data_IF_776705091287
#
_entry.id   IF_776705091287
#
_cell.length_a   1.000
_cell.length_b   1.000
_cell.length_c   1.000
_cell.angle_alpha   90.00
_cell.angle_beta   90.00
_cell.angle_gamma   90.00
#
_symmetry.space_group_name_H-M   'P 1'
#
loop_
_entity.id
_entity.type
_entity.pdbx_description
1 polymer ?
#
# COMPACT_ATOMS: atom_id res chain seq x y z
N UNK A 1 13.46 -22.62 27.94
CA UNK A 1 12.70 -23.33 26.40
C UNK A 1 12.94 -22.56 25.74
N UNK A 2 12.87 -22.98 24.49
CA UNK A 2 13.31 -21.92 23.00
C UNK A 2 11.72 -21.18 22.87
N UNK A 3 11.57 -19.77 22.70
CA UNK A 3 10.88 -19.37 22.16
C UNK A 3 9.90 -19.95 21.07
N UNK A 4 8.46 -20.15 21.58
CA UNK A 4 7.45 -21.03 20.85
C UNK A 4 7.96 -20.12 18.76
N UNK A 5 7.64 -20.80 18.14
CA UNK A 5 8.03 -20.60 16.84
C UNK A 5 6.83 -20.16 16.29
N UNK A 6 7.36 -18.53 16.34
CA UNK A 6 6.13 -17.59 15.99
C UNK A 6 5.52 -17.85 14.44
N UNK A 7 3.99 -17.73 14.85
CA UNK A 7 3.02 -18.47 13.71
C UNK A 7 3.63 -17.20 12.77
N UNK A 8 3.53 -18.02 11.65
CA UNK A 8 3.40 -17.32 9.86
C UNK A 8 2.39 -16.38 9.85
N UNK A 9 2.35 -15.52 9.37
CA UNK A 9 1.00 -14.41 9.47
C UNK A 9 1.11 -14.16 8.06
N UNK A 10 -0.49 -14.20 7.22
CA UNK A 10 -0.33 -13.69 5.80
C UNK A 10 -1.33 -12.20 5.91
N UNK A 11 -0.98 -11.60 5.41
CA UNK A 11 -0.70 -10.02 4.51
C UNK A 11 -1.39 -9.68 3.67
N UNK A 12 -1.54 -8.83 3.25
CA UNK A 12 -2.11 -8.22 2.15
C UNK A 12 -1.74 -6.55 2.10
N UNK A 13 -1.32 -6.13 0.90
CA UNK A 13 -1.13 -5.12 -0.10
C UNK A 13 -2.13 -5.27 -0.95
N UNK A 14 -3.09 -3.51 -1.04
CA UNK A 14 -3.98 -3.53 -1.96
C UNK A 14 -2.98 -1.92 -2.51
N UNK A 15 -3.04 -1.67 -4.13
CA UNK A 15 -2.70 -0.67 -4.57
C UNK A 15 -3.52 -0.43 -5.49
N UNK A 16 -5.45 -0.53 -5.43
CA UNK A 16 -6.24 -0.46 -6.92
C UNK A 16 -6.12 1.03 -7.77
N UNK A 17 -6.57 1.34 -8.47
CA UNK A 17 -6.95 2.61 -9.44
C UNK A 17 -8.01 3.40 -8.11
N UNK A 18 -7.59 4.26 -7.40
CA UNK A 18 -8.16 5.06 -6.58
C UNK A 18 -9.69 5.44 -6.79
N UNK A 19 -10.45 5.90 -5.57
CA UNK A 19 -11.60 5.93 -5.94
C UNK A 19 -11.85 7.09 -7.25
N UNK A 20 -12.85 6.61 -7.78
CA UNK A 20 -12.85 7.37 -9.64
C UNK A 20 -11.86 7.94 -10.17
N UNK A 21 -10.38 6.79 -10.02
CA UNK A 21 -9.77 7.35 -10.94
C UNK A 21 -9.51 5.64 -11.45
N UNK A 22 -10.40 5.08 -11.62
CA UNK A 22 -10.51 3.64 -12.30
C UNK A 22 -10.00 4.09 -13.94
N UNK A 23 -10.97 5.27 -14.45
CA UNK A 23 -10.84 5.77 -15.73
C UNK A 23 -9.05 5.92 -16.60
N UNK A 24 -8.52 6.06 -16.03
CA UNK A 24 -7.01 6.63 -16.25
C UNK A 24 -6.46 5.08 -16.76
N UNK A 25 -7.17 4.02 -16.67
CA UNK A 25 -6.51 2.58 -16.95
C UNK A 25 -6.76 2.16 -17.59
N UNK A 26 -8.25 2.94 -18.92
CA UNK A 26 -8.97 2.00 -19.30
C UNK A 26 -7.82 1.51 -20.88
N UNK A 27 -6.83 2.09 -20.94
CA UNK A 27 -5.79 1.37 -21.87
C UNK A 27 -5.33 0.05 -21.73
N UNK A 28 -5.10 -0.49 -20.31
CA UNK A 28 -4.45 -1.07 -20.02
C UNK A 28 -5.26 -2.60 -20.00
N UNK A 29 -4.49 -3.68 -20.37
CA UNK A 29 -5.09 -5.40 -20.51
C UNK A 29 -5.93 -5.67 -19.32
N UNK A 30 -5.27 -4.98 -17.85
CA UNK A 30 -5.82 -5.83 -16.75
C UNK A 30 -7.37 -4.89 -16.29
N UNK A 31 -7.67 -4.15 -17.47
CA UNK A 31 -8.50 -3.12 -16.68
C UNK A 31 -9.92 -3.67 -16.63
N UNK A 32 -10.29 -3.78 -15.20
CA UNK A 32 -11.70 -3.99 -14.96
C UNK A 32 -12.75 -3.04 -14.40
N UNK A 33 -12.85 -1.90 -14.56
CA UNK A 33 -13.85 -0.55 -14.51
C UNK A 33 -13.32 -0.17 -12.89
N UNK A 34 -14.21 0.54 -12.20
CA UNK A 34 -13.93 0.82 -10.88
C UNK A 34 -14.15 -0.17 -9.76
N UNK A 35 -13.00 -0.21 -8.59
CA UNK A 35 -12.78 -1.39 -7.99
C UNK A 35 -14.01 -1.22 -7.36
N UNK A 36 -14.88 -2.21 -6.56
CA UNK A 36 -15.46 -2.31 -5.61
C UNK A 36 -14.85 -2.17 -3.72
N UNK A 37 -14.99 -0.95 -3.59
CA UNK A 37 -14.22 -0.62 -2.26
C UNK A 37 -14.71 -1.20 -1.11
N UNK A 38 -16.10 -1.64 -1.37
CA UNK A 38 -16.17 -1.77 0.02
C UNK A 38 -16.05 -3.48 0.44
N UNK A 39 -16.15 -3.75 -0.67
CA UNK A 39 -15.42 -5.75 -1.41
C UNK A 39 -14.05 -5.72 -0.43
N UNK A 40 -13.53 -5.11 -1.33
CA UNK A 40 -12.09 -4.97 -1.25
C UNK A 40 -11.66 -5.15 0.55
N UNK A 41 -12.24 -3.55 1.14
CA UNK A 41 -12.62 -3.82 2.66
C UNK A 41 -12.23 -4.94 3.36
N UNK A 42 -13.76 -5.21 3.05
CA UNK A 42 -13.95 -6.88 3.96
C UNK A 42 -13.33 -8.03 3.27
N UNK A 43 -12.46 -8.16 2.07
CA UNK A 43 -11.74 -9.12 1.38
C UNK A 43 -9.85 -9.05 2.45
N UNK A 44 -9.90 -7.75 2.76
CA UNK A 44 -9.04 -7.25 3.14
C UNK A 44 -8.78 -7.69 5.17
N UNK A 45 -10.06 -7.49 5.67
CA UNK A 45 -10.38 -8.14 6.94
C UNK A 45 -10.03 -9.27 7.08
N UNK A 46 -9.82 -9.99 6.29
CA UNK A 46 -9.47 -11.73 6.51
C UNK A 46 -8.25 -11.79 6.92
N UNK A 47 -7.63 -10.89 6.09
CA UNK A 47 -5.69 -11.36 6.81
C UNK A 47 -5.36 -10.78 8.06
N UNK A 48 -4.47 -11.11 8.37
CA UNK A 48 -3.79 -11.04 9.87
C UNK A 48 -3.50 -9.51 9.79
N UNK A 49 -2.92 -8.90 8.75
CA UNK A 49 -2.67 -7.57 8.80
C UNK A 49 -2.81 -7.35 7.63
N UNK A 50 -3.40 -6.08 7.26
CA UNK A 50 -3.59 -4.91 5.64
C UNK A 50 -3.35 -4.17 5.72
N UNK A 51 -2.61 -3.56 4.26
CA UNK A 51 -2.27 -2.12 3.87
C UNK A 51 -2.90 -2.07 2.73
N UNK A 52 -3.74 -0.42 2.78
CA UNK A 52 -4.30 0.04 1.37
C UNK A 52 -3.75 1.35 0.71
N UNK A 53 -3.16 1.71 -0.24
CA UNK A 53 -3.11 2.55 -0.71
C UNK A 53 -3.86 3.84 -1.31
N UNK A 54 -3.82 4.96 -1.38
CA UNK A 54 -5.16 5.99 -1.36
C UNK A 54 -4.64 6.86 -1.50
N UNK A 55 -5.77 7.86 -2.06
CA UNK A 55 -5.90 9.19 -2.10
C UNK A 55 -6.31 9.84 -1.16
N UNK A 56 -5.30 11.39 -0.83
CA UNK A 56 -6.39 12.19 0.31
C UNK A 56 -8.23 12.20 0.26
N UNK A 57 -8.68 12.06 -1.25
CA UNK A 57 -9.42 12.41 -1.60
C UNK A 57 -10.11 10.88 -1.32
N UNK A 58 -10.00 9.98 -2.10
CA UNK A 58 -10.23 8.74 -1.86
C UNK A 58 -10.27 8.26 -0.22
N UNK A 59 -9.52 8.39 0.94
CA UNK A 59 -9.65 8.35 1.84
C UNK A 59 -10.87 9.38 2.43
N UNK A 60 -11.03 10.11 2.28
CA UNK A 60 -12.29 11.33 2.77
C UNK A 60 -13.51 10.79 2.43
N UNK A 61 -13.47 10.44 1.08
CA UNK A 61 -14.85 10.31 0.62
C UNK A 61 -15.19 8.73 0.76
N UNK A 62 -14.38 7.75 1.00
CA UNK A 62 -14.83 6.30 0.13
C UNK A 62 -13.93 5.45 1.39
N UNK A 63 -12.70 5.47 1.70
CA UNK A 63 -12.24 4.24 2.56
C UNK A 63 -12.99 4.50 3.93
N UNK A 64 -12.32 5.72 4.30
CA UNK A 64 -12.95 6.34 5.85
C UNK A 64 -14.30 6.15 6.34
N UNK A 65 -15.14 6.88 5.44
CA UNK A 65 -16.21 5.95 5.60
C UNK A 65 -17.17 4.83 5.53
N UNK A 66 -16.22 3.97 4.69
CA UNK A 66 -16.88 2.60 4.62
C UNK A 66 -16.07 1.50 5.91
N UNK A 67 -15.01 2.19 6.25
CA UNK A 67 -14.16 1.61 7.53
C UNK A 67 -15.38 1.90 8.71
N UNK A 68 -15.99 3.09 8.51
CA UNK A 68 -16.40 3.38 9.78
C UNK A 68 -17.77 2.44 9.62
N UNK A 69 -18.78 2.31 8.57
CA UNK A 69 -20.26 2.07 8.03
C UNK A 69 -19.42 0.18 8.70
N UNK A 70 -18.80 -0.50 7.84
CA UNK A 70 -18.15 -1.66 8.08
C UNK A 70 -17.74 -2.01 9.49
N UNK A 71 -17.65 -1.27 10.29
CA UNK A 71 -17.41 -1.10 11.68
C UNK A 71 -16.34 -1.78 12.04
N UNK A 72 -14.78 -1.76 11.47
CA UNK A 72 -13.46 -2.39 11.15
C UNK A 72 -12.65 -1.68 12.46
N UNK A 73 -12.32 -2.03 13.16
CA UNK A 73 -11.44 -1.97 14.44
C UNK A 73 -9.79 -1.71 14.06
N UNK A 74 -9.45 -0.67 14.83
CA UNK A 74 -8.20 -0.98 14.51
C UNK A 74 -7.22 -0.38 13.64
N UNK A 75 -7.65 0.15 12.70
CA UNK A 75 -7.52 0.98 11.58
C UNK A 75 -6.71 2.19 12.06
N UNK A 76 -5.44 2.43 11.02
CA UNK A 76 -4.73 3.56 11.49
C UNK A 76 -4.65 3.97 10.15
N UNK A 77 -3.54 5.33 9.83
CA UNK A 77 -3.60 6.17 8.42
C UNK A 77 -2.09 6.23 8.77
N UNK A 78 -1.10 6.03 7.50
CA UNK A 78 -0.05 6.33 7.24
C UNK A 78 0.24 7.42 6.31
N UNK A 79 1.35 8.05 6.31
CA UNK A 79 1.26 8.76 5.00
C UNK A 79 2.90 8.73 4.02
N UNK A 80 2.68 8.22 2.76
CA UNK A 80 4.07 8.19 2.42
C UNK A 80 3.56 9.51 1.41
N UNK A 81 5.30 10.93 1.87
CA UNK A 81 5.27 12.24 0.90
C UNK A 81 6.42 11.51 0.07
N UNK A 82 5.24 11.75 -1.33
CA UNK A 82 6.24 10.93 -2.70
C UNK A 82 6.65 12.32 -3.56
N UNK A 83 6.86 13.87 -2.61
CA UNK A 83 6.95 14.80 -3.51
C UNK A 83 5.52 15.39 -4.02
N UNK A 84 5.63 16.47 -4.26
CA UNK A 84 4.95 17.52 -5.23
C UNK A 84 4.71 17.30 -6.52
N UNK A 85 3.95 16.82 -7.40
CA UNK A 85 3.80 16.92 -9.05
C UNK A 85 2.84 18.13 -9.04
N UNK A 86 4.12 18.90 -9.92
CA UNK A 86 3.13 20.13 -10.16
C UNK A 86 2.41 20.38 -11.32
N UNK A 87 1.01 20.23 -11.38
CA UNK A 87 0.35 19.73 -12.36
C UNK A 87 -0.22 21.58 -12.97
N UNK A 88 -0.07 21.61 -14.39
CA UNK A 88 -0.16 22.60 -15.36
C UNK A 88 -1.47 23.27 -15.03
N UNK A 89 -1.54 24.10 -14.50
CA UNK A 89 -3.19 24.45 -14.36
C UNK A 89 -3.66 24.43 -13.26
N UNK A 90 -3.04 24.00 -12.15
CA UNK A 90 -3.83 23.75 -10.83
C UNK A 90 -3.64 24.96 -10.01
N UNK A 91 -4.86 25.01 -9.81
CA UNK A 91 -5.60 26.29 -8.27
C UNK A 91 -5.75 26.19 -6.76
N UNK A 92 -5.36 24.93 -7.00
CA UNK A 92 -4.93 24.39 -5.04
C UNK A 92 -3.98 23.98 -5.05
N UNK A 93 -3.15 23.53 -4.02
CA UNK A 93 -2.41 23.00 -3.59
C UNK A 93 -2.53 21.72 -3.85
N UNK A 94 -1.01 21.07 -4.80
CA UNK A 94 -0.85 19.62 -5.31
C UNK A 94 -0.64 18.58 -4.33
N UNK A 95 -0.74 17.42 -4.48
CA UNK A 95 -0.90 16.73 -3.58
C UNK A 95 0.54 16.08 -3.89
N UNK A 96 1.04 16.30 -2.70
CA UNK A 96 2.63 15.72 -2.03
C UNK A 96 2.42 14.32 -1.65
N UNK A 97 1.68 13.61 -1.34
CA UNK A 97 1.49 12.39 -0.46
C UNK A 97 0.82 11.44 -0.73
N UNK A 98 0.89 10.35 -0.29
CA UNK A 98 -0.07 9.47 -0.24
C UNK A 98 -0.68 8.74 0.74
N UNK A 99 -2.29 8.65 1.01
CA UNK A 99 -2.13 7.77 2.28
C UNK A 99 -2.38 6.50 1.98
N UNK A 100 -1.58 5.81 3.24
CA UNK A 100 -1.84 4.35 3.77
C UNK A 100 -2.53 3.70 4.61
N UNK A 101 -3.47 3.49 4.54
CA UNK A 101 -4.30 3.09 5.34
C UNK A 101 -3.98 1.56 6.01
N UNK A 102 -4.06 1.36 6.71
CA UNK A 102 -3.62 -0.19 7.35
C UNK A 102 -3.90 -0.77 8.85
N UNK A 103 -4.02 -1.91 9.32
CA UNK A 103 -4.61 -2.38 10.17
C UNK A 103 -4.03 -4.06 10.65
N UNK A 104 -3.49 -4.36 11.72
CA UNK A 104 -3.41 -5.57 12.17
C UNK A 104 -1.94 -5.95 11.86
N UNK A 105 -1.30 -7.02 11.49
CA UNK A 105 0.40 -7.26 11.31
C UNK A 105 0.91 -7.84 12.35
N UNK A 106 2.04 -7.75 12.52
CA UNK A 106 2.55 -8.10 14.05
C UNK A 106 2.86 -6.95 14.63
N UNK A 107 2.53 -6.94 15.94
CA UNK A 107 3.35 -6.05 17.14
C UNK A 107 4.69 -5.88 17.13
N UNK A 108 5.05 -4.67 16.21
CA UNK A 108 6.48 -3.87 16.48
C UNK A 108 6.67 -2.99 17.45
N UNK A 109 8.00 -3.12 18.25
CA UNK A 109 8.47 -1.87 19.21
C UNK A 109 7.89 -0.51 18.02
N UNK A 110 7.16 0.31 18.82
CA UNK A 110 6.44 1.52 18.43
C UNK A 110 8.01 2.57 18.02
N UNK A 111 9.11 2.45 19.04
CA UNK A 111 10.50 2.77 18.15
C UNK A 111 10.93 3.00 17.16
N UNK A 112 10.50 1.37 16.46
CA UNK A 112 11.42 1.01 15.08
C UNK A 112 10.78 1.47 13.56
N UNK A 113 9.49 2.00 13.96
CA UNK A 113 8.79 2.29 12.32
C UNK A 113 8.12 3.69 12.44
N UNK A 114 8.48 4.53 11.63
CA UNK A 114 7.48 5.56 11.76
C UNK A 114 6.89 5.44 10.59
N UNK A 115 5.34 5.96 11.17
CA UNK A 115 3.81 6.00 10.26
C UNK A 115 3.57 6.94 9.04
N UNK A 116 4.94 7.47 8.81
CA UNK A 116 5.69 8.95 8.26
C UNK A 116 6.43 8.12 7.27
N UNK A 117 6.75 8.25 5.95
CA UNK A 117 7.56 8.15 5.40
C UNK A 117 7.99 9.21 4.13
N UNK A 118 8.81 9.52 4.34
CA UNK A 118 9.62 10.50 3.28
C UNK A 118 10.39 9.97 1.79
N UNK A 119 10.29 10.07 1.16
CA UNK A 119 11.03 9.03 -0.26
C UNK A 119 9.81 9.89 -1.12
N UNK A 120 11.14 10.28 -1.79
CA UNK A 120 10.73 10.93 -3.67
C UNK A 120 11.70 10.30 -4.53
N UNK A 121 11.26 9.06 -5.15
CA UNK A 121 11.12 8.44 -6.55
C UNK A 121 11.87 9.28 -7.20
N UNK A 122 12.90 9.18 -7.84
CA UNK A 122 13.51 9.62 -9.35
C UNK A 122 12.74 8.77 -10.53
N UNK A 123 12.16 9.74 -11.48
CA UNK A 123 11.26 9.21 -12.79
C UNK A 123 12.22 8.38 -13.24
N UNK A 124 11.93 6.64 -13.56
CA UNK A 124 12.47 6.23 -13.99
C UNK A 124 12.78 6.31 -15.86
N UNK A 125 12.71 7.33 -16.58
CA UNK A 125 12.29 8.50 -17.35
C UNK A 125 12.59 7.29 -18.95
N UNK A 126 13.82 6.57 -18.42
CA UNK A 126 14.39 5.61 -19.75
C UNK A 126 13.98 4.18 -19.70
N UNK A 127 13.09 4.09 -18.83
CA UNK A 127 12.92 2.40 -18.66
C UNK A 127 11.43 2.30 -19.24
N UNK A 128 11.44 1.42 -20.42
CA UNK A 128 10.36 1.29 -21.57
C UNK A 128 9.25 0.65 -20.76
N UNK A 129 9.21 -0.26 -19.42
CA UNK A 129 8.57 -1.11 -19.01
C UNK A 129 7.70 -0.26 -17.55
N UNK A 130 8.23 0.78 -18.02
CA UNK A 130 7.39 2.11 -16.47
C UNK A 130 6.17 1.79 -16.44
N UNK A 131 5.36 1.63 -15.23
CA UNK A 131 4.22 1.69 -14.97
C UNK A 131 4.06 2.60 -14.42
N UNK A 132 2.96 3.60 -14.99
CA UNK A 132 2.23 4.57 -14.05
C UNK A 132 1.92 4.52 -12.51
N UNK A 133 3.09 4.53 -11.36
CA UNK A 133 1.97 4.71 -10.36
C UNK A 133 3.06 3.60 -9.16
N UNK A 134 3.53 2.84 -10.14
CA UNK A 134 4.50 1.84 -9.40
C UNK A 134 5.47 1.98 -8.10
N UNK A 135 5.06 1.17 -7.40
CA UNK A 135 5.80 2.30 -5.83
C UNK A 135 7.00 1.49 -5.77
N UNK A 136 8.14 2.18 -5.30
CA UNK A 136 9.31 2.54 -5.34
C UNK A 136 9.84 0.99 -3.56
N UNK A 137 11.46 0.52 -4.04
CA UNK A 137 11.34 -0.09 -3.35
C UNK A 137 11.10 -0.19 -1.91
N UNK A 138 11.77 1.15 -1.42
CA UNK A 138 11.73 1.88 0.00
C UNK A 138 10.56 1.95 0.21
N UNK A 139 9.56 2.11 -0.55
CA UNK A 139 8.08 1.94 -0.03
C UNK A 139 8.02 0.85 0.59
N UNK A 140 8.06 0.25 -0.60
CA UNK A 140 7.34 -1.50 0.08
C UNK A 140 8.16 -1.60 1.18
N UNK A 141 9.63 -1.72 1.25
CA UNK A 141 10.23 -2.15 2.66
C UNK A 141 9.63 -1.54 3.80
N UNK A 142 9.31 -0.34 3.84
CA UNK A 142 8.64 0.36 4.94
C UNK A 142 7.14 -0.03 5.14
N UNK A 143 6.43 -0.49 4.09
CA UNK A 143 5.21 -1.24 3.86
C UNK A 143 5.00 -2.00 4.94
N UNK A 144 6.47 -3.29 4.61
CA UNK A 144 6.75 -4.53 5.29
C UNK A 144 6.76 -4.57 6.59
N UNK A 145 7.83 -2.98 7.35
CA UNK A 145 7.78 -3.02 8.24
C UNK A 145 6.66 -2.40 9.51
N UNK A 146 5.98 -1.96 8.80
CA UNK A 146 4.68 -1.14 9.26
C UNK A 146 3.79 -1.99 9.11
N UNK A 147 3.91 -3.22 8.62
CA UNK A 147 2.84 -4.72 8.98
C UNK A 147 3.58 -5.45 9.97
N UNK A 148 4.95 -5.70 10.47
CA UNK A 148 5.83 -5.81 11.32
C UNK A 148 6.01 -7.03 10.18
N UNK A 149 6.29 -7.50 9.40
CA UNK A 149 6.72 -8.68 8.28
C UNK A 149 8.00 -9.10 8.79
N UNK A 150 7.89 -10.58 8.80
CA UNK A 150 8.98 -11.55 8.54
C UNK A 150 9.46 -12.19 7.84
N UNK A 151 10.74 -12.86 7.35
CA UNK A 151 11.15 -14.29 6.93
C UNK A 151 9.54 -15.01 7.54
N UNK A 152 8.90 -16.09 6.63
CA UNK A 152 8.10 -16.89 6.55
C UNK A 152 6.58 -16.36 7.08
N UNK A 153 6.44 -14.90 6.97
CA UNK A 153 5.05 -14.92 6.76
C UNK A 153 5.14 -14.70 4.84
N UNK A 154 3.73 -14.29 4.72
CA UNK A 154 3.62 -14.10 3.39
C UNK A 154 2.63 -13.36 3.07
N UNK A 155 3.19 -12.80 2.03
CA UNK A 155 2.14 -11.36 1.26
C UNK A 155 1.36 -11.22 0.35
N UNK A 156 0.13 -10.76 0.45
CA UNK A 156 -0.74 -11.17 -1.02
C UNK A 156 -0.70 -9.49 -1.84
N UNK A 157 -0.36 -9.47 -2.31
CA UNK A 157 -0.38 -8.26 -3.36
C UNK A 157 -1.58 -8.26 -4.55
N UNK A 158 -2.48 -7.66 -3.96
CA UNK A 158 -3.64 -7.83 -4.29
C UNK A 158 -4.31 -6.79 -6.09
N UNK A 159 -2.77 -6.52 -5.91
CA UNK A 159 -3.02 -5.31 -7.06
C UNK A 159 -1.74 -5.01 -7.94
N UNK A 160 -1.15 -6.36 -8.51
CA UNK A 160 0.57 -6.17 -9.20
C UNK A 160 0.82 -5.59 -10.06
N UNK A 161 0.11 -5.19 -10.75
CA UNK A 161 0.43 -3.93 -11.63
C UNK A 161 1.81 -4.59 -12.26
N UNK A 162 2.84 -3.27 -11.83
CA UNK A 162 4.36 -3.45 -12.34
C UNK A 162 5.10 -5.12 -11.94
N UNK A 163 4.25 -5.43 -10.64
CA UNK A 163 5.03 -6.64 -10.05
C UNK A 163 6.17 -6.48 -8.87
N UNK A 164 6.45 -4.66 -8.45
CA UNK A 164 7.58 -4.17 -8.46
C UNK A 164 7.21 -4.35 -6.53
N UNK A 165 6.52 -4.63 -6.49
CA UNK A 165 5.97 -4.98 -4.43
C UNK A 165 6.14 -6.40 -4.28
N UNK A 166 5.67 -7.43 -5.23
CA UNK A 166 6.24 -8.68 -5.45
C UNK A 166 7.69 -9.20 -5.61
N UNK A 167 8.69 -7.99 -6.23
CA UNK A 167 9.71 -8.34 -5.77
C UNK A 167 10.58 -7.79 -5.02
N UNK A 168 10.37 -6.46 -4.54
CA UNK A 168 10.80 -6.17 -3.03
C UNK A 168 10.71 -7.15 -2.04
N UNK A 169 8.96 -7.45 -2.00
CA UNK A 169 9.22 -9.08 -1.02
C UNK A 169 9.65 -10.12 -1.20
N UNK A 170 9.91 -10.69 -2.16
CA UNK A 170 10.97 -11.83 -2.75
C UNK A 170 12.67 -11.81 -2.00
N UNK A 171 13.00 -10.08 -2.39
CA UNK A 171 13.96 -9.53 -1.74
C UNK A 171 13.94 -9.44 0.07
N UNK A 172 13.03 -9.36 0.21
CA UNK A 172 12.87 -8.69 1.93
C UNK A 172 12.69 -9.82 2.58
N UNK A 173 12.34 -11.19 2.17
CA UNK A 173 12.48 -12.44 2.44
C UNK A 173 13.40 -13.32 2.06
N UNK A 174 14.08 -12.97 1.03
CA UNK A 174 15.45 -13.98 0.87
C UNK A 174 16.67 -13.18 2.46
N UNK A 175 17.20 -14.59 3.02
CA UNK A 175 18.35 -14.64 3.21
C UNK A 175 19.43 -13.83 2.84
N UNK A 176 20.16 -12.90 3.56
CA UNK A 176 21.35 -11.97 3.66
C UNK A 176 22.43 -13.18 2.70
N UNK A 177 23.07 -12.40 1.79
CA UNK A 177 24.33 -13.11 1.74
C UNK A 177 25.45 -12.84 2.46
#
# INVERSE_FOLDING_TARGET
MPPAAETALSLAYADPPYPGKAYLYRGHPDYAGEVDHRKLLVDLSSYDGWALSTSSDGLLSVVAPLVAELGIEGVRVASWHRGTRRSPGARIACQGWEAVVYRGGRRVDPAGVSDALEYVARPRLSDPDRVIGAKPAAFCYWLFRLLGARRGDELHDLFPGSGGVSRAWAHFVSPGT
#
